data_IF_980811312726
#
_entry.id   IF_980811312726
#
_cell.length_a   1.000
_cell.length_b   1.000
_cell.length_c   1.000
_cell.angle_alpha   90.00
_cell.angle_beta   90.00
_cell.angle_gamma   90.00
#
_symmetry.space_group_name_H-M   'P 1'
#
loop_
_entity.id
_entity.type
_entity.pdbx_description
1 polymer ?
#
# COMPACT_ATOMS: atom_id res chain seq x y z
N UNK A 1 10.02 4.08 -7.39
CA UNK A 1 10.64 3.22 -5.89
C UNK A 1 11.73 3.50 -5.89
N UNK A 2 12.49 3.84 -4.51
CA UNK A 2 14.14 3.74 -4.51
C UNK A 2 14.85 2.46 -4.99
N UNK A 3 15.81 2.53 -5.50
CA UNK A 3 16.70 1.23 -5.91
C UNK A 3 16.89 0.28 -4.56
N UNK A 4 17.03 -0.43 -4.74
CA UNK A 4 17.30 -1.52 -3.30
C UNK A 4 18.46 -1.22 -2.45
N UNK A 5 19.50 -1.40 -3.22
CA UNK A 5 21.10 -1.14 -2.62
C UNK A 5 20.87 0.50 -2.03
N UNK A 6 20.23 1.49 -2.27
CA UNK A 6 20.55 2.79 -1.60
C UNK A 6 19.51 2.43 -0.50
N UNK A 7 18.23 1.78 -0.47
CA UNK A 7 17.65 1.36 0.81
C UNK A 7 18.38 0.83 1.85
N UNK A 8 19.07 0.01 1.20
CA UNK A 8 19.95 -0.71 2.29
C UNK A 8 21.40 -0.02 3.17
N UNK A 9 21.75 0.82 2.59
CA UNK A 9 22.75 2.04 2.78
C UNK A 9 22.37 2.93 3.72
N UNK A 10 20.60 3.48 3.60
CA UNK A 10 20.10 4.06 4.74
C UNK A 10 18.77 3.69 5.16
N UNK A 11 19.24 2.77 5.87
CA UNK A 11 18.28 1.58 6.89
C UNK A 11 16.97 3.03 7.33
N UNK A 12 17.26 3.92 8.03
CA UNK A 12 16.71 4.97 8.77
C UNK A 12 16.22 5.98 8.26
N UNK A 13 16.62 6.17 6.82
CA UNK A 13 15.97 7.34 5.92
C UNK A 13 14.44 6.95 5.76
N UNK A 14 13.52 7.82 5.51
CA UNK A 14 12.04 7.76 4.62
C UNK A 14 12.58 9.00 3.78
N UNK A 15 11.51 8.79 2.79
CA UNK A 15 11.26 9.95 1.91
C UNK A 15 9.54 9.84 1.72
N UNK A 16 8.92 10.75 1.66
CA UNK A 16 7.63 11.22 1.78
C UNK A 16 7.35 12.20 0.43
N UNK A 17 6.20 11.36 -0.20
CA UNK A 17 6.35 13.09 -1.25
C UNK A 17 4.59 13.15 -0.91
N UNK A 18 4.43 14.41 -0.72
CA UNK A 18 3.25 15.11 -0.35
C UNK A 18 2.74 15.67 -1.71
N UNK A 19 1.40 15.37 -2.24
CA UNK A 19 1.09 16.01 -3.16
C UNK A 19 0.23 17.12 -2.54
N UNK A 20 0.22 18.50 -2.99
CA UNK A 20 -0.23 19.89 -2.66
C UNK A 20 -1.55 19.98 -3.64
N UNK A 21 -2.79 20.13 -3.28
CA UNK A 21 -4.09 20.41 -4.26
C UNK A 21 -3.91 21.31 -4.97
N UNK A 22 -2.92 22.68 -4.92
CA UNK A 22 -2.75 23.82 -5.27
C UNK A 22 -1.57 24.24 -6.46
N UNK A 23 -0.58 23.36 -6.41
CA UNK A 23 0.65 23.14 -7.17
C UNK A 23 1.10 21.69 -7.63
N UNK A 24 1.76 21.89 -8.80
CA UNK A 24 1.92 20.59 -10.00
C UNK A 24 3.53 20.16 -9.24
N UNK A 25 3.87 20.81 -8.15
CA UNK A 25 5.00 20.22 -7.17
C UNK A 25 4.39 19.66 -6.46
N UNK A 26 4.69 18.37 -5.60
CA UNK A 26 4.77 17.64 -4.34
C UNK A 26 5.79 18.10 -3.46
N UNK A 27 5.64 18.48 -2.49
CA UNK A 27 6.80 18.32 -1.38
C UNK A 27 7.60 16.78 -1.01
N UNK A 28 8.84 17.26 -0.67
CA UNK A 28 9.26 16.23 -0.56
C UNK A 28 9.93 16.33 1.02
N UNK A 29 9.67 15.15 1.64
CA UNK A 29 10.22 15.47 3.21
C UNK A 29 10.74 13.93 3.40
N UNK A 30 12.56 14.17 3.77
CA UNK A 30 13.48 13.49 4.15
C UNK A 30 13.48 13.63 5.51
N UNK A 31 13.31 11.95 6.32
CA UNK A 31 13.76 12.35 7.38
C UNK A 31 14.96 11.00 7.59
N UNK A 32 16.08 11.58 8.11
CA UNK A 32 16.95 10.73 8.03
C UNK A 32 16.95 9.49 9.65
N UNK A 33 16.41 10.36 10.35
CA UNK A 33 16.09 9.54 11.83
C UNK A 33 15.17 8.90 12.22
N UNK A 34 14.24 8.25 10.97
CA UNK A 34 13.22 7.42 11.62
C UNK A 34 13.52 6.36 12.26
N UNK A 35 12.79 5.88 13.34
CA UNK A 35 12.91 4.75 14.19
C UNK A 35 12.06 3.99 13.85
N UNK A 36 12.26 3.14 12.39
CA UNK A 36 11.29 2.57 11.57
C UNK A 36 10.78 1.58 13.03
N UNK A 37 9.69 1.87 13.49
CA UNK A 37 8.61 0.79 13.76
C UNK A 37 8.53 -0.44 13.33
N UNK A 38 8.73 -1.76 13.03
CA UNK A 38 8.28 -2.41 12.45
C UNK A 38 7.02 -2.42 12.56
N UNK A 39 6.20 -2.20 11.60
CA UNK A 39 4.62 -2.03 11.33
C UNK A 39 4.73 -3.57 11.25
N UNK A 40 4.03 -4.42 11.96
CA UNK A 40 4.25 -5.66 10.94
C UNK A 40 3.21 -5.34 10.38
N UNK A 41 3.37 -5.14 9.06
CA UNK A 41 2.82 -4.77 7.93
C UNK A 41 1.30 -5.59 7.89
N UNK A 42 0.26 -5.25 8.14
CA UNK A 42 -0.90 -5.61 7.68
C UNK A 42 -0.75 -5.85 6.14
N UNK A 43 -0.73 -7.31 5.84
CA UNK A 43 -0.69 -7.50 4.88
C UNK A 43 -1.00 -7.31 3.92
N UNK A 44 -0.78 -7.06 2.07
CA UNK A 44 -1.11 -6.60 1.28
C UNK A 44 -2.76 -6.00 0.82
N UNK A 45 -2.62 -4.88 0.93
CA UNK A 45 -4.61 -4.33 0.72
C UNK A 45 -5.31 -5.89 0.07
N UNK A 46 -4.48 -6.15 -0.87
CA UNK A 46 -5.27 -7.22 -1.41
C UNK A 46 -5.64 -8.36 -0.64
N UNK A 47 -4.86 -8.66 0.13
CA UNK A 47 -5.52 -9.90 0.91
C UNK A 47 -6.27 -9.76 2.24
N UNK A 48 -6.83 -8.29 2.33
CA UNK A 48 -7.48 -8.03 3.68
C UNK A 48 -8.98 -8.26 3.01
N UNK A 49 -9.05 -8.40 1.59
CA UNK A 49 -10.39 -8.81 0.76
C UNK A 49 -10.81 -10.17 0.91
N UNK A 50 -9.71 -11.01 1.03
CA UNK A 50 -10.01 -12.13 1.51
C UNK A 50 -10.31 -12.87 2.47
N UNK A 51 -9.84 -11.59 3.57
CA UNK A 51 -10.05 -12.07 5.10
C UNK A 51 -11.51 -11.53 5.63
N UNK A 52 -12.42 -10.67 5.02
CA UNK A 52 -13.67 -10.23 4.96
C UNK A 52 -14.69 -10.78 4.13
N UNK A 53 -15.53 -11.83 5.13
CA UNK A 53 -16.85 -12.65 4.56
C UNK A 53 -18.04 -11.92 4.28
N UNK A 54 -17.84 -10.64 4.25
CA UNK A 54 -18.84 -10.21 2.83
C UNK A 54 -18.35 -9.98 1.35
N UNK A 55 -17.29 -10.00 1.09
CA UNK A 55 -16.57 -10.21 0.10
C UNK A 55 -16.86 -11.02 -0.37
N UNK A 56 -16.73 -12.41 0.50
CA UNK A 56 -16.86 -14.10 0.16
C UNK A 56 -18.08 -13.82 -0.41
N UNK A 57 -18.92 -14.11 0.14
CA UNK A 57 -20.43 -13.83 -0.33
C UNK A 57 -20.55 -13.30 -1.69
N UNK A 58 -19.97 -12.06 -1.95
CA UNK A 58 -20.33 -11.08 -2.95
C UNK A 58 -19.54 -11.76 -3.97
N UNK A 59 -18.35 -12.49 -4.11
CA UNK A 59 -17.87 -13.35 -4.53
C UNK A 59 -18.79 -14.27 -5.48
N UNK A 60 -18.89 -15.20 -4.62
CA UNK A 60 -19.74 -16.40 -4.45
C UNK A 60 -21.12 -16.19 -5.55
N UNK A 61 -21.85 -15.09 -4.99
CA UNK A 61 -22.91 -14.81 -5.70
C UNK A 61 -22.72 -14.40 -7.25
N UNK A 62 -21.92 -13.39 -7.71
CA UNK A 62 -21.18 -12.73 -8.61
C UNK A 62 -20.73 -14.29 -9.54
N UNK A 63 -20.22 -15.23 -8.89
CA UNK A 63 -19.52 -16.67 -9.60
C UNK A 63 -20.61 -17.10 -9.99
N UNK A 64 -21.47 -17.35 -9.44
CA UNK A 64 -23.29 -18.12 -9.52
C UNK A 64 -24.38 -17.65 -10.29
N UNK A 65 -23.52 -16.39 -11.10
CA UNK A 65 -24.50 -15.87 -11.99
C UNK A 65 -24.05 -16.79 -13.25
N UNK A 66 -24.54 -17.83 -13.53
CA UNK A 66 -24.31 -18.69 -14.90
C UNK A 66 -24.91 -17.72 -16.15
N UNK A 67 -24.32 -17.09 -17.28
CA UNK A 67 -24.71 -16.82 -18.12
C UNK A 67 -25.23 -17.88 -19.02
N UNK A 68 -26.45 -18.12 -18.68
CA UNK A 68 -27.16 -18.91 -19.75
C UNK A 68 -27.03 -17.79 -21.77
N UNK A 69 -26.49 -18.52 -22.23
CA UNK A 69 -26.16 -17.63 -23.84
C UNK A 69 -27.31 -18.19 -24.51
#
# INVERSE_FOLDING_TARGET
MALPEWVACFPRASLVALPIQRSNHSLLILSVNLVKMQQKGLGKFEAMWLMDRMTEDIIKKAWSVSIAG
#
